data_IF_843829530661
#
_entry.id   IF_843829530661
#
_cell.length_a   1.000
_cell.length_b   1.000
_cell.length_c   1.000
_cell.angle_alpha   90.00
_cell.angle_beta   90.00
_cell.angle_gamma   90.00
#
_symmetry.space_group_name_H-M   'P 1'
#
loop_
_entity.id
_entity.type
_entity.pdbx_description
1 polymer ?
#
# COMPACT_ATOMS: atom_id res chain seq x y z
N UNK A 1 5.26 7.98 20.94
CA UNK A 1 6.98 7.50 20.50
C UNK A 1 7.29 8.67 19.51
N UNK A 2 8.48 8.69 19.54
CA UNK A 2 9.13 9.43 18.55
C UNK A 2 10.00 8.51 17.82
N UNK A 3 9.74 8.36 16.09
CA UNK A 3 10.65 7.91 15.40
C UNK A 3 12.01 7.67 15.42
N UNK A 4 12.79 6.88 15.25
CA UNK A 4 14.45 7.10 15.38
C UNK A 4 14.51 7.69 13.65
N UNK A 5 15.57 8.18 13.50
CA UNK A 5 15.98 9.05 11.97
C UNK A 5 15.98 7.36 11.20
N UNK A 6 16.40 6.76 11.42
CA UNK A 6 16.16 5.20 9.93
C UNK A 6 14.51 4.81 10.08
N UNK A 7 13.53 4.73 11.43
CA UNK A 7 12.22 4.61 11.03
C UNK A 7 11.74 5.63 10.14
N UNK A 8 11.87 6.91 10.34
CA UNK A 8 11.94 8.03 9.45
C UNK A 8 12.11 7.82 8.11
N UNK A 9 13.63 7.56 7.67
CA UNK A 9 13.74 7.26 6.80
C UNK A 9 12.73 5.83 5.67
N UNK A 10 12.34 5.01 7.06
CA UNK A 10 11.58 3.61 6.00
C UNK A 10 10.42 4.01 5.55
N UNK A 11 9.63 5.46 6.93
CA UNK A 11 8.39 5.87 6.59
C UNK A 11 8.66 6.34 5.03
N UNK A 12 9.13 7.52 4.93
CA UNK A 12 9.24 8.29 4.20
C UNK A 12 9.54 7.87 2.76
N UNK A 13 10.47 6.57 2.35
CA UNK A 13 10.62 5.77 1.32
C UNK A 13 9.32 4.71 1.25
N UNK A 14 8.56 4.08 2.14
CA UNK A 14 6.78 3.86 1.87
C UNK A 14 6.06 5.11 1.36
N UNK A 15 6.18 6.36 2.01
CA UNK A 15 5.28 7.22 1.95
C UNK A 15 5.02 7.68 0.15
N UNK A 16 6.74 7.91 -0.23
CA UNK A 16 7.00 8.21 -1.54
C UNK A 16 6.77 7.15 -2.35
N UNK A 17 6.80 5.97 -2.22
CA UNK A 17 6.24 4.60 -2.82
C UNK A 17 4.78 4.71 -3.18
N UNK A 18 3.57 5.17 -2.00
CA UNK A 18 2.53 5.37 -2.11
C UNK A 18 2.41 6.47 -3.44
N UNK A 19 3.14 7.58 -3.31
CA UNK A 19 2.50 8.76 -3.81
C UNK A 19 3.21 8.65 -5.75
N UNK A 20 4.69 7.79 -5.67
CA UNK A 20 4.78 7.88 -7.10
C UNK A 20 4.41 6.56 -7.78
N UNK A 21 4.09 5.33 -7.09
CA UNK A 21 3.95 3.94 -7.60
C UNK A 21 2.13 3.83 -7.48
N UNK A 22 1.98 3.59 -6.50
CA UNK A 22 0.01 3.18 -6.13
C UNK A 22 -0.63 4.05 -6.24
N UNK A 23 -0.60 5.06 -5.67
CA UNK A 23 -1.58 6.20 -5.78
C UNK A 23 -1.64 6.48 -7.58
N UNK A 24 -1.29 6.98 -8.08
CA UNK A 24 -0.88 6.77 -9.89
C UNK A 24 -1.36 5.62 -10.48
N UNK A 25 -0.75 4.61 -10.04
CA UNK A 25 -0.83 3.30 -10.01
C UNK A 25 0.63 3.17 -11.72
N UNK A 26 1.22 3.88 -11.19
CA UNK A 26 2.57 3.69 -12.39
C UNK A 26 3.54 3.09 -12.40
N UNK A 27 3.31 2.01 -12.40
CA UNK A 27 4.48 0.92 -12.76
C UNK A 27 6.06 1.51 -13.40
N UNK A 28 6.41 2.34 -13.99
CA UNK A 28 7.39 2.84 -14.10
C UNK A 28 8.27 3.28 -13.01
N UNK A 29 7.73 3.58 -12.32
CA UNK A 29 8.22 4.26 -11.09
C UNK A 29 8.69 2.71 -9.62
N UNK A 30 8.16 1.35 -9.96
CA UNK A 30 8.47 0.70 -9.38
C UNK A 30 9.71 0.17 -8.37
N UNK A 31 10.79 0.12 -9.27
CA UNK A 31 12.48 -0.01 -9.66
C UNK A 31 13.03 0.94 -8.31
N UNK A 32 12.73 2.09 -8.37
CA UNK A 32 13.06 3.22 -7.71
C UNK A 32 12.90 2.71 -6.21
N UNK A 33 12.22 1.80 -5.62
CA UNK A 33 11.28 1.60 -4.38
C UNK A 33 11.39 -0.13 -3.94
N UNK A 34 11.02 0.01 -5.05
CA UNK A 34 10.53 -2.23 -4.14
C UNK A 34 12.03 -3.15 -5.26
N UNK A 35 12.91 -3.83 -4.13
CA UNK A 35 13.41 -4.74 -4.68
C UNK A 35 13.38 -5.93 -5.85
N UNK A 36 14.40 -5.93 -6.37
CA UNK A 36 14.10 -7.13 -7.47
C UNK A 36 13.76 -8.26 -7.41
N UNK A 37 13.98 -8.76 -5.74
CA UNK A 37 14.00 -9.91 -5.08
C UNK A 37 12.67 -9.70 -3.99
N UNK A 38 11.67 -9.09 -4.50
CA UNK A 38 10.52 -8.76 -3.55
C UNK A 38 9.74 -10.10 -3.45
N UNK A 39 9.44 -10.05 -1.96
CA UNK A 39 8.57 -10.99 -1.67
C UNK A 39 7.14 -10.61 -1.93
N UNK A 40 5.92 -11.01 -2.04
CA UNK A 40 4.41 -10.70 -2.20
C UNK A 40 3.71 -11.23 -1.56
N UNK A 41 3.09 -11.76 -0.03
CA UNK A 41 1.99 -12.29 0.24
C UNK A 41 0.91 -12.75 0.18
N UNK A 42 0.25 -11.08 -0.47
CA UNK A 42 -0.77 -10.67 -0.76
C UNK A 42 -1.51 -11.74 -2.01
N UNK A 43 -2.36 -12.27 -1.24
CA UNK A 43 -3.15 -13.00 -2.36
C UNK A 43 -4.24 -12.51 -3.94
N UNK A 44 -3.70 -11.15 -3.79
CA UNK A 44 -4.53 -10.89 -4.61
C UNK A 44 -3.54 -10.21 -5.59
N UNK A 45 -2.31 -10.23 -5.68
CA UNK A 45 -1.19 -10.23 -6.55
C UNK A 45 -0.26 -11.33 -6.99
N UNK A 46 0.24 -11.80 -8.21
CA UNK A 46 0.80 -12.95 -8.23
C UNK A 46 2.39 -12.05 -7.73
N UNK A 47 3.43 -13.50 -7.80
CA UNK A 47 4.50 -13.41 -6.87
C UNK A 47 5.55 -11.85 -7.62
N UNK A 48 6.69 -11.13 -6.91
CA UNK A 48 7.21 -10.45 -7.96
C UNK A 48 7.52 -9.17 -8.29
N UNK A 49 8.53 -8.42 -8.71
CA UNK A 49 8.28 -7.04 -9.14
C UNK A 49 7.47 -7.03 -10.38
N UNK A 50 8.05 -7.78 -11.56
CA UNK A 50 7.30 -7.99 -12.88
C UNK A 50 5.63 -8.18 -12.90
N UNK A 51 5.15 -8.74 -11.97
CA UNK A 51 3.71 -9.53 -11.75
C UNK A 51 2.95 -8.01 -11.33
N UNK A 52 3.42 -7.44 -10.56
CA UNK A 52 3.16 -6.09 -9.64
C UNK A 52 3.09 -4.73 -10.97
N UNK A 53 4.32 -4.52 -11.68
CA UNK A 53 4.10 -4.26 -12.52
C UNK A 53 2.97 -4.32 -13.69
N UNK A 54 2.80 -5.36 -14.02
CA UNK A 54 1.28 -5.84 -14.99
C UNK A 54 0.50 -5.82 -14.58
N UNK A 55 -0.20 -5.64 -12.83
CA UNK A 55 -1.52 -5.56 -12.44
C UNK A 55 -1.47 -4.12 -12.00
N UNK A 56 -0.08 -3.03 -11.88
CA UNK A 56 -0.68 -2.00 -11.89
C UNK A 56 -1.12 -1.21 -13.55
N UNK A 57 -0.04 -1.52 -14.53
CA UNK A 57 -0.84 -1.34 -15.62
C UNK A 57 -2.15 -1.60 -16.17
N UNK A 58 -2.71 -2.95 -15.72
CA UNK A 58 -4.20 -3.24 -15.87
C UNK A 58 -5.12 -2.53 -15.00
N UNK A 59 -4.55 -2.08 -13.61
CA UNK A 59 -5.82 -1.76 -13.58
C UNK A 59 -6.11 -0.29 -13.48
N UNK A 60 -5.19 0.78 -13.83
CA UNK A 60 -5.03 2.21 -13.89
C UNK A 60 -6.15 2.43 -15.22
N UNK A 61 -6.25 1.84 -15.85
CA UNK A 61 -7.22 2.12 -17.16
C UNK A 61 -8.38 1.72 -15.91
N UNK A 62 -9.04 0.82 -15.76
CA UNK A 62 -10.09 0.29 -15.26
C UNK A 62 -10.41 1.10 -13.92
N UNK A 63 -9.91 1.73 -12.98
CA UNK A 63 -10.06 2.64 -12.15
C UNK A 63 -9.20 4.08 -12.29
N UNK A 64 -9.84 4.48 -13.02
CA UNK A 64 -9.03 5.88 -13.58
C UNK A 64 -9.27 7.27 -12.34
N UNK A 65 -10.42 6.94 -11.23
CA UNK A 65 -10.55 7.70 -10.48
C UNK A 65 -10.42 7.43 -8.82
N UNK A 66 -9.60 6.08 -9.10
CA UNK A 66 -9.42 5.88 -7.93
C UNK A 66 -8.63 6.50 -6.76
N UNK A 67 -8.93 6.52 -5.09
CA UNK A 67 -8.40 7.32 -4.52
C UNK A 67 -7.33 6.50 -3.21
N UNK A 68 -6.53 6.27 -2.41
CA UNK A 68 -5.82 6.07 -1.28
C UNK A 68 -5.87 6.92 -0.55
N UNK A 69 -6.72 7.19 0.41
CA UNK A 69 -6.72 7.91 1.85
C UNK A 69 -6.30 7.20 3.02
N UNK A 70 -5.28 7.43 3.12
CA UNK A 70 -3.97 7.33 4.09
C UNK A 70 -4.03 7.68 5.51
N UNK A 71 -4.76 7.05 6.02
CA UNK A 71 -5.36 6.98 7.71
C UNK A 71 -4.15 7.58 8.94
N UNK A 72 -3.21 6.39 8.85
CA UNK A 72 -2.29 6.43 9.58
C UNK A 72 -1.01 5.54 9.49
N UNK A 73 0.31 5.56 9.67
CA UNK A 73 1.37 5.05 9.16
C UNK A 73 2.15 4.95 10.56
N UNK A 74 2.26 3.38 10.95
CA UNK A 74 3.31 3.06 11.98
C UNK A 74 5.11 2.46 11.41
N UNK A 75 5.60 2.51 12.15
CA UNK A 75 7.03 2.15 12.22
C UNK A 75 7.41 1.25 13.36
N UNK A 76 8.30 0.31 13.03
CA UNK A 76 9.22 -0.41 14.53
C UNK A 76 10.08 -0.97 13.59
N UNK A 77 11.37 -0.06 13.34
CA UNK A 77 12.84 -0.97 13.02
C UNK A 77 12.66 -0.74 11.80
N UNK A 78 13.15 -1.79 10.75
CA UNK A 78 12.41 -1.99 9.64
C UNK A 78 11.49 -2.34 9.10
N UNK A 79 10.16 -2.34 9.42
CA UNK A 79 9.12 -2.70 9.55
C UNK A 79 8.24 -1.25 9.03
N UNK A 80 7.09 -0.94 8.14
CA UNK A 80 6.51 0.04 8.02
C UNK A 80 4.88 -0.46 7.91
N UNK A 81 4.10 0.28 8.62
CA UNK A 81 2.54 -0.17 8.43
C UNK A 81 1.91 1.00 7.95
N UNK A 82 1.07 0.57 7.05
CA UNK A 82 -0.06 2.05 6.40
C UNK A 82 -1.49 1.44 6.77
N UNK A 83 -1.97 2.09 7.07
CA UNK A 83 -3.76 2.01 7.35
C UNK A 83 -4.48 3.06 6.22
N UNK A 84 -4.73 2.42 5.46
CA UNK A 84 -5.59 3.62 4.59
C UNK A 84 -7.04 2.90 3.65
N UNK A 85 -7.78 3.83 3.60
CA UNK A 85 -8.70 3.18 2.79
C UNK A 85 -8.73 3.54 0.90
N UNK A 86 -9.09 2.58 0.51
CA UNK A 86 -9.48 2.42 -1.06
C UNK A 86 -10.99 2.94 -1.80
N UNK A 87 -10.72 3.95 -2.50
CA UNK A 87 -12.24 3.76 -2.91
C UNK A 87 -11.41 3.63 -4.56
N UNK A 88 -12.23 2.60 -5.31
CA UNK A 88 -12.34 2.14 -6.93
C UNK A 88 -12.80 2.61 -7.69
N UNK A 89 -13.92 4.00 -7.52
CA UNK A 89 -14.81 4.42 -8.52
C UNK A 89 -15.40 5.76 -6.78
N UNK A 90 -15.48 7.12 -7.71
CA UNK A 90 -16.40 7.56 -6.73
C UNK A 90 -17.48 7.17 -5.71
N UNK A 91 -18.36 6.42 -6.39
CA UNK A 91 -19.66 6.08 -5.29
C UNK A 91 -19.24 4.51 -4.28
N UNK A 92 -17.77 4.09 -4.65
CA UNK A 92 -18.06 2.73 -4.06
C UNK A 92 -17.62 3.06 -2.20
N UNK A 93 -17.72 2.33 -1.50
CA UNK A 93 -17.74 2.32 -0.27
C UNK A 93 -16.97 2.10 0.25
N UNK A 94 -15.42 1.47 -0.86
CA UNK A 94 -14.03 1.20 -0.35
C UNK A 94 -13.59 -0.04 0.35
N UNK A 95 -13.05 -0.06 0.47
CA UNK A 95 -12.38 -1.43 1.25
C UNK A 95 -10.75 -0.41 1.95
N UNK A 96 -11.24 -1.38 2.98
CA UNK A 96 -10.25 -0.66 4.31
C UNK A 96 -8.86 -1.69 4.02
N UNK A 97 -7.10 -1.39 4.01
CA UNK A 97 -6.39 -2.00 3.73
C UNK A 97 -5.25 -1.45 4.88
N UNK A 98 -4.58 -3.02 5.38
CA UNK A 98 -3.33 -2.43 6.40
C UNK A 98 -2.35 -3.40 5.35
N UNK A 99 -0.89 -2.46 4.74
CA UNK A 99 -0.29 -3.04 4.57
C UNK A 99 0.37 -3.05 5.51
N UNK A 100 1.70 -4.29 5.43
CA UNK A 100 2.53 -4.06 5.71
C UNK A 100 4.10 -4.02 4.80
N UNK A 101 5.38 -3.25 5.14
CA UNK A 101 6.46 -3.20 4.33
C UNK A 101 7.44 -3.64 5.12
N UNK A 102 8.37 -4.57 4.91
CA UNK A 102 9.77 -4.88 5.47
C UNK A 102 10.21 -4.37 4.30
N UNK A 103 11.35 -3.28 5.21
CA UNK A 103 12.47 -2.44 4.21
C UNK A 103 13.75 -3.22 4.39
N UNK A 104 15.05 -3.02 3.24
CA UNK A 104 15.92 -3.86 3.47
C UNK A 104 16.84 -3.00 2.33
N UNK A 105 18.14 -2.55 2.78
CA UNK A 105 18.81 -1.81 1.86
C UNK A 105 18.61 -0.72 0.91
N UNK A 106 17.61 -0.12 1.89
CA UNK A 106 16.70 1.16 1.59
C UNK A 106 15.49 0.89 0.65
N UNK A 107 15.11 -0.33 0.53
CA UNK A 107 14.67 -0.94 -0.66
C UNK A 107 13.04 -1.27 0.19
N UNK A 108 11.76 -2.13 -0.25
CA UNK A 108 10.92 -2.61 0.17
C UNK A 108 11.41 -4.15 -0.69
N UNK A 109 11.22 -4.69 0.33
CA UNK A 109 11.44 -6.56 0.31
C UNK A 109 10.75 -7.29 0.27
N UNK A 110 9.88 -6.61 1.44
CA UNK A 110 9.06 -7.76 1.58
C UNK A 110 7.42 -6.90 1.55
N UNK A 111 6.05 -7.89 1.68
CA UNK A 111 5.02 -7.24 1.75
C UNK A 111 4.17 -8.09 2.39
N UNK A 112 3.27 -7.58 3.21
CA UNK A 112 1.91 -8.45 3.41
C UNK A 112 0.84 -7.28 3.50
N UNK A 113 -0.73 -7.94 3.41
CA UNK A 113 -1.71 -7.15 3.38
C UNK A 113 -3.05 -8.20 3.90
N UNK A 114 -3.93 -6.63 4.71
CA UNK A 114 -4.86 -7.56 4.66
C UNK A 114 -6.13 -6.82 3.79
N UNK A 115 -6.99 -7.11 3.71
CA UNK A 115 -7.94 -6.07 2.80
C UNK A 115 -9.53 -6.72 3.34
N UNK A 116 -10.37 -5.63 3.95
CA UNK A 116 -11.76 -6.03 4.35
C UNK A 116 -12.42 -4.67 3.23
N UNK A 117 -13.66 -4.80 2.69
CA UNK A 117 -14.56 -4.05 2.52
C UNK A 117 -15.47 -3.39 3.21
N UNK A 118 -15.43 -2.02 3.33
CA UNK A 118 -16.25 -1.53 4.16
C UNK A 118 -17.60 -2.28 4.17
N UNK A 119 -18.09 -2.51 5.57
CA UNK A 119 -19.41 -2.41 5.90
C UNK A 119 -19.98 -1.93 6.19
N UNK A 120 -21.60 -1.06 6.37
CA UNK A 120 -22.16 -0.10 6.42
C UNK A 120 -23.13 -0.68 7.18
N UNK A 121 -23.17 -2.00 7.45
CA UNK A 121 -24.79 -2.84 7.59
C UNK A 121 -24.36 -3.05 9.29
N UNK A 122 -23.14 -2.76 9.75
CA UNK A 122 -22.50 -3.21 11.04
C UNK A 122 -23.33 -2.98 12.25
N UNK A 123 -22.96 -3.65 13.18
CA UNK A 123 -23.88 -3.02 14.58
C UNK A 123 -22.57 -1.84 15.38
N UNK A 124 -21.60 -1.46 14.48
CA UNK A 124 -20.25 -0.62 15.37
C UNK A 124 -21.29 1.09 14.41
N UNK A 125 -21.77 1.96 15.15
CA UNK A 125 -21.56 3.36 14.84
C UNK A 125 -20.53 4.32 14.14
N UNK A 126 -19.33 3.87 15.00
CA UNK A 126 -18.15 4.28 14.25
C UNK A 126 -17.70 3.83 13.05
N UNK A 127 -16.73 4.59 12.38
CA UNK A 127 -16.29 4.81 11.12
C UNK A 127 -15.49 3.49 11.50
N UNK A 128 -15.00 2.31 10.41
CA UNK A 128 -14.36 1.43 10.12
C UNK A 128 -12.79 1.66 9.83
N UNK A 129 -12.38 2.75 9.60
CA UNK A 129 -11.53 3.76 9.15
C UNK A 129 -11.04 5.03 9.83
#
# INVERSE_FOLDING_TARGET
>A
MTRTPEEQRNVDLVMEMFRSVLIPMDSTQVDHFISPDYIQHSQLAAPGVAALRDFLDEIRPQHPYATHDIKRVFADGDHVIVHYLIKRWPEDAGMIVCDIFRIEDGMIREHWDVLQDVRTDGPNPHSPV
#
